data_IF_422603155452
#
_entry.id   IF_422603155452
#
_cell.length_a   1.000
_cell.length_b   1.000
_cell.length_c   1.000
_cell.angle_alpha   90.00
_cell.angle_beta   90.00
_cell.angle_gamma   90.00
#
_symmetry.space_group_name_H-M   'P 1'
#
loop_
_entity.id
_entity.type
_entity.pdbx_description
1 polymer ?
#
# COMPACT_ATOMS: atom_id res chain seq x y z
N UNK A 1 -16.98 -11.31 -7.47
CA UNK A 1 -16.14 -10.46 -6.90
C UNK A 1 -14.58 -11.60 -7.40
N UNK A 2 -13.87 -10.68 -8.62
CA UNK A 2 -12.91 -12.04 -9.00
C UNK A 2 -11.78 -11.57 -7.96
N UNK A 3 -11.23 -12.74 -7.48
CA UNK A 3 -9.96 -12.73 -6.75
C UNK A 3 -8.53 -12.19 -8.01
N UNK A 4 -7.73 -11.29 -6.79
CA UNK A 4 -6.79 -10.70 -7.53
C UNK A 4 -5.77 -12.11 -8.29
N UNK A 5 -5.01 -12.16 -9.16
CA UNK A 5 -4.42 -12.86 -9.73
C UNK A 5 -3.30 -13.53 -8.59
N UNK A 6 -3.12 -14.60 -8.34
CA UNK A 6 -1.79 -15.41 -6.83
C UNK A 6 -0.54 -14.70 -7.09
N UNK A 7 -0.31 -14.28 -8.64
CA UNK A 7 0.95 -14.10 -8.57
C UNK A 7 1.26 -12.83 -9.02
N UNK A 8 0.18 -11.44 -9.27
CA UNK A 8 0.23 -10.62 -9.02
C UNK A 8 0.07 -10.31 -7.16
N UNK A 9 -0.67 -10.19 -6.82
CA UNK A 9 -0.87 -10.60 -5.42
C UNK A 9 0.01 -10.68 -4.34
N UNK A 10 1.43 -12.04 -4.94
CA UNK A 10 2.69 -12.07 -3.94
C UNK A 10 3.86 -11.16 -4.36
N UNK A 11 3.99 -10.41 -6.09
CA UNK A 11 4.62 -9.50 -6.38
C UNK A 11 4.07 -8.05 -4.92
N UNK A 12 2.86 -7.80 -5.39
CA UNK A 12 2.23 -6.27 -4.50
C UNK A 12 2.85 -7.01 -2.86
N UNK A 13 2.56 -7.72 -2.45
CA UNK A 13 2.76 -8.41 -1.15
C UNK A 13 4.65 -7.80 -0.98
N UNK A 14 5.33 -8.50 -1.32
CA UNK A 14 6.81 -8.01 -1.53
C UNK A 14 7.22 -6.69 -2.09
N UNK A 15 6.54 -5.64 -2.65
CA UNK A 15 6.76 -4.16 -2.85
C UNK A 15 6.19 -3.67 -1.58
N UNK A 16 5.22 -3.99 -0.69
CA UNK A 16 4.59 -3.45 0.00
C UNK A 16 5.47 -3.62 1.27
N UNK A 17 6.37 -5.06 0.95
CA UNK A 17 7.23 -5.46 2.58
C UNK A 17 8.21 -4.61 2.24
N UNK A 18 8.76 -4.45 1.36
CA UNK A 18 9.86 -3.59 0.94
C UNK A 18 9.72 -1.88 1.46
N UNK A 19 8.55 -1.56 0.88
CA UNK A 19 7.89 -0.12 1.35
C UNK A 19 7.98 0.28 2.79
N UNK A 20 7.24 -0.95 3.90
CA UNK A 20 7.12 -0.86 5.18
C UNK A 20 8.43 -0.94 5.60
N UNK A 21 9.43 -1.98 5.00
CA UNK A 21 11.16 -1.76 6.20
C UNK A 21 11.70 -0.29 5.75
N UNK A 22 11.45 0.19 4.66
CA UNK A 22 12.14 1.55 4.05
C UNK A 22 11.27 2.95 4.33
N UNK A 23 10.28 2.85 4.10
CA UNK A 23 9.39 4.35 4.32
C UNK A 23 8.63 4.30 5.65
N UNK A 24 8.06 3.38 6.19
CA UNK A 24 6.99 3.61 7.53
C UNK A 24 7.93 3.36 8.79
N UNK A 25 9.21 2.10 8.79
CA UNK A 25 9.52 1.88 9.92
C UNK A 25 10.14 2.90 10.47
N UNK A 26 11.24 3.73 9.91
CA UNK A 26 11.68 4.83 10.37
C UNK A 26 11.03 5.77 11.11
N UNK A 27 9.58 6.23 10.75
CA UNK A 27 8.82 6.91 10.96
C UNK A 27 7.69 6.74 11.88
N UNK A 28 7.85 5.65 11.76
CA UNK A 28 6.32 5.11 12.27
C UNK A 28 6.03 5.92 14.14
N UNK A 29 6.96 5.26 15.31
CA UNK A 29 6.78 5.82 16.17
C UNK A 29 6.64 7.47 16.44
N UNK A 30 6.99 7.93 15.82
CA UNK A 30 7.21 9.56 15.84
C UNK A 30 5.92 9.54 15.54
N UNK A 31 5.55 9.62 14.24
CA UNK A 31 4.33 10.09 13.95
C UNK A 31 3.28 9.90 15.16
N UNK A 32 3.15 8.18 15.42
CA UNK A 32 2.19 7.95 16.67
C UNK A 32 1.75 8.93 17.62
N UNK A 33 3.46 9.25 18.26
CA UNK A 33 3.65 9.71 19.41
C UNK A 33 3.37 11.39 19.52
N UNK A 34 3.37 11.76 17.83
CA UNK A 34 2.73 13.52 17.73
C UNK A 34 1.54 13.06 17.08
N UNK A 35 1.07 12.46 17.32
CA UNK A 35 -0.63 12.00 16.49
C UNK A 35 -0.45 12.39 15.29
N UNK A 36 0.40 12.44 14.49
CA UNK A 36 0.43 12.95 12.93
C UNK A 36 -0.23 12.04 12.23
N UNK A 37 -0.80 12.78 11.36
CA UNK A 37 -1.42 12.19 9.99
C UNK A 37 0.15 11.63 8.57
N UNK A 38 0.28 10.69 8.21
CA UNK A 38 1.28 10.71 7.79
C UNK A 38 0.92 10.47 6.10
N UNK A 39 0.47 11.54 5.55
CA UNK A 39 0.27 11.88 4.56
C UNK A 39 0.97 11.88 3.47
N UNK A 40 2.44 11.65 3.55
CA UNK A 40 3.25 11.21 2.46
C UNK A 40 3.40 10.07 2.65
N UNK A 41 3.45 8.85 3.84
CA UNK A 41 2.97 7.10 3.52
C UNK A 41 1.93 6.94 2.48
N UNK A 42 0.71 7.98 2.98
CA UNK A 42 -0.75 7.18 2.44
C UNK A 42 -0.89 7.79 0.71
N UNK A 43 -0.13 8.55 0.48
CA UNK A 43 0.11 9.15 -0.57
C UNK A 43 1.21 8.00 -1.89
N UNK A 44 2.42 7.58 -0.89
CA UNK A 44 2.82 6.10 -1.58
C UNK A 44 2.31 4.93 -1.26
N UNK A 45 1.91 4.71 -0.76
CA UNK A 45 0.48 3.21 -0.50
C UNK A 45 -0.32 3.81 -1.95
N UNK A 46 -0.72 4.97 -2.31
CA UNK A 46 -1.30 4.93 -3.39
C UNK A 46 -1.53 4.70 -4.86
N UNK A 47 0.30 4.95 -4.80
CA UNK A 47 1.10 4.75 -6.09
C UNK A 47 1.06 2.97 -6.08
N UNK A 48 1.61 2.72 -5.07
CA UNK A 48 1.42 0.93 -4.88
C UNK A 48 0.31 0.38 -5.58
N UNK A 49 -1.23 1.43 -5.91
CA UNK A 49 -2.39 0.83 -5.75
C UNK A 49 -2.94 0.04 -4.85
N UNK A 50 -2.54 -0.04 -3.81
CA UNK A 50 -3.27 -0.87 -2.64
C UNK A 50 -4.65 -0.52 -2.17
N UNK A 51 -5.24 0.72 -2.88
CA UNK A 51 -6.39 1.14 -2.59
C UNK A 51 -7.36 0.59 -3.03
N UNK A 52 -6.80 0.00 -4.28
CA UNK A 52 -7.48 -0.50 -5.94
C UNK A 52 -7.39 -1.81 -6.30
N UNK A 53 -6.90 -3.14 -5.26
CA UNK A 53 -5.94 -4.47 -5.06
C UNK A 53 -7.46 -5.33 -5.44
N UNK A 54 -8.90 -4.85 -4.76
CA UNK A 54 -10.18 -5.20 -5.24
C UNK A 54 -11.26 -4.72 -6.34
N UNK A 55 -10.39 -3.72 -6.60
CA UNK A 55 -11.05 -2.80 -7.40
C UNK A 55 -11.57 -3.10 -9.20
N UNK A 56 -12.59 -3.42 -10.01
CA UNK A 56 -12.59 -3.99 -11.06
C UNK A 56 -11.29 -2.96 -11.75
N UNK A 57 -10.66 -3.56 -13.12
CA UNK A 57 -9.80 -2.44 -13.93
C UNK A 57 -11.04 -1.40 -14.54
N UNK A 58 -12.01 -1.70 -14.65
CA UNK A 58 -12.63 -0.60 -15.32
C UNK A 58 -13.19 0.68 -14.46
N UNK A 59 -12.99 0.53 -12.96
CA UNK A 59 -13.16 1.81 -12.08
C UNK A 59 -11.89 2.04 -11.94
N UNK A 60 -10.50 1.84 -12.16
CA UNK A 60 -8.85 2.17 -12.44
C UNK A 60 -8.47 1.47 -10.93
N UNK A 61 -9.05 0.37 -10.43
CA UNK A 61 -8.07 -1.06 -9.72
C UNK A 61 -7.55 -1.52 -10.64
N UNK A 62 -6.47 -2.75 -9.21
CA UNK A 62 -5.56 -3.53 -9.95
C UNK A 62 -5.96 -4.78 -10.39
N UNK A 63 -7.61 -5.00 -9.80
CA UNK A 63 -8.07 -6.62 -9.76
C UNK A 63 -9.70 -6.60 -9.82
#
# INVERSE_FOLDING_TARGET
>A
MTRTDPALADELVDAVRTFVAKEVMPVALELEHGDTYPAELVAGMRELGLFGCTIPPEHGGLG
#
